data_IF_449387521718
#
_entry.id   IF_449387521718
#
_cell.length_a   1.000
_cell.length_b   1.000
_cell.length_c   1.000
_cell.angle_alpha   90.00
_cell.angle_beta   90.00
_cell.angle_gamma   90.00
#
_symmetry.space_group_name_H-M   'P 1'
#
loop_
_entity.id
_entity.type
_entity.pdbx_description
1 polymer ?
#
# COMPACT_ATOMS: atom_id res chain seq x y z
N UNK A 1 -5.53 -27.95 18.98
CA UNK A 1 -6.13 -26.85 19.28
C UNK A 1 -5.44 -25.78 17.70
N UNK A 2 -6.10 -26.03 16.79
CA UNK A 2 -5.67 -25.66 14.95
C UNK A 2 -5.88 -24.11 15.72
N UNK A 3 -4.73 -22.74 15.69
CA UNK A 3 -4.35 -21.74 15.74
C UNK A 3 -5.39 -21.27 14.46
N UNK A 4 -6.04 -20.24 14.75
CA UNK A 4 -6.50 -19.80 13.83
C UNK A 4 -5.42 -18.35 13.34
N UNK A 5 -5.08 -19.02 11.60
CA UNK A 5 -4.26 -18.31 10.91
C UNK A 5 -5.41 -16.79 10.89
N UNK A 6 -4.28 -15.93 11.82
CA UNK A 6 -5.22 -14.45 11.86
C UNK A 6 -4.29 -13.32 10.49
N UNK A 7 -4.49 -14.35 9.41
CA UNK A 7 -4.16 -13.69 7.86
C UNK A 7 -4.53 -12.20 8.17
N UNK A 8 -3.73 -11.15 7.81
CA UNK A 8 -4.40 -9.57 7.68
C UNK A 8 -5.03 -9.88 6.04
N UNK A 9 -6.05 -9.18 5.71
CA UNK A 9 -7.08 -9.22 4.53
C UNK A 9 -6.95 -8.07 4.25
N UNK A 10 -7.73 -7.29 5.04
CA UNK A 10 -7.86 -5.92 4.66
C UNK A 10 -6.56 -4.87 4.30
N UNK A 11 -5.50 -4.90 4.35
CA UNK A 11 -4.21 -4.48 3.66
C UNK A 11 -3.61 -5.32 2.62
N UNK A 12 -3.86 -5.05 1.16
CA UNK A 12 -3.19 -5.60 0.27
C UNK A 12 -1.60 -4.60 0.27
N UNK A 13 -0.77 -5.44 0.51
CA UNK A 13 0.40 -5.37 0.01
C UNK A 13 1.24 -5.83 -1.31
N UNK A 14 0.80 -4.43 -2.21
CA UNK A 14 0.86 -4.73 -3.53
C UNK A 14 2.25 -4.11 -4.20
N UNK A 15 2.69 -4.91 -4.88
CA UNK A 15 4.62 -4.76 -5.35
C UNK A 15 5.56 -4.94 -4.24
N UNK A 16 4.87 -5.90 -3.09
CA UNK A 16 5.97 -6.19 -2.37
C UNK A 16 6.52 -5.02 -1.33
N UNK A 17 5.65 -3.84 -0.99
CA UNK A 17 5.79 -2.32 -0.62
C UNK A 17 6.36 -2.92 0.85
N UNK A 18 6.28 -4.11 1.75
CA UNK A 18 6.66 -4.58 2.87
C UNK A 18 7.35 -5.92 1.77
N UNK A 19 8.66 -6.06 2.64
CA UNK A 19 8.92 -7.76 1.97
C UNK A 19 8.04 -8.94 2.46
N UNK A 20 7.62 -9.39 1.44
CA UNK A 20 6.72 -11.11 1.24
C UNK A 20 7.02 -11.55 2.79
N UNK A 21 8.12 -11.59 3.32
CA UNK A 21 8.70 -12.45 4.39
C UNK A 21 8.31 -11.77 5.75
N UNK A 22 8.31 -10.48 5.45
CA UNK A 22 8.31 -9.47 6.56
C UNK A 22 6.46 -9.21 6.70
N UNK A 23 6.09 -9.00 5.96
CA UNK A 23 4.36 -8.75 5.63
C UNK A 23 3.58 -9.89 5.98
N UNK A 24 3.72 -10.80 7.21
CA UNK A 24 3.28 -12.42 7.96
C UNK A 24 2.09 -11.85 8.65
N UNK A 25 1.56 -13.06 8.99
CA UNK A 25 0.76 -12.73 10.24
C UNK A 25 0.78 -12.17 11.74
N UNK A 26 2.06 -11.90 11.63
CA UNK A 26 3.11 -11.26 13.05
C UNK A 26 2.78 -9.81 12.96
N UNK A 27 2.76 -9.00 11.61
CA UNK A 27 2.92 -8.09 11.00
C UNK A 27 2.24 -6.87 11.89
N UNK A 28 1.08 -7.38 12.24
CA UNK A 28 0.12 -6.38 13.26
C UNK A 28 0.76 -6.24 14.56
N UNK A 29 1.46 -7.56 15.44
CA UNK A 29 1.95 -7.34 16.27
C UNK A 29 3.03 -6.58 16.37
N UNK A 30 4.07 -6.89 15.07
CA UNK A 30 5.64 -6.23 14.53
C UNK A 30 5.50 -4.69 14.96
N UNK A 31 4.18 -4.50 14.18
CA UNK A 31 3.85 -2.76 13.88
C UNK A 31 3.66 -2.16 15.45
N UNK A 32 3.33 -2.90 16.07
CA UNK A 32 2.13 -2.12 17.31
C UNK A 32 3.52 -2.29 18.05
N UNK A 33 4.31 -3.41 18.57
CA UNK A 33 5.97 -3.60 19.21
C UNK A 33 6.98 -2.29 19.18
N UNK A 34 6.99 -2.17 17.45
CA UNK A 34 7.90 -1.17 17.00
C UNK A 34 7.20 0.26 17.50
N UNK A 35 5.72 0.57 16.96
CA UNK A 35 5.04 1.70 17.80
C UNK A 35 5.58 2.69 19.34
N UNK A 36 5.60 1.61 19.89
CA UNK A 36 6.26 2.16 21.48
C UNK A 36 4.98 2.75 22.21
N UNK A 37 3.75 2.67 22.03
CA UNK A 37 3.01 3.16 22.50
C UNK A 37 2.26 2.23 23.54
N UNK A 38 1.76 2.69 24.55
CA UNK A 38 0.90 1.91 25.53
C UNK A 38 -0.22 0.99 25.09
N UNK A 39 -0.04 -0.39 25.80
CA UNK A 39 -1.79 -0.95 25.79
C UNK A 39 -2.67 -0.30 26.25
N UNK A 40 -2.74 1.01 26.78
CA UNK A 40 -3.65 2.32 26.98
C UNK A 40 -3.91 2.80 25.78
N UNK A 41 -3.31 3.03 24.71
CA UNK A 41 -3.17 4.21 23.74
C UNK A 41 -3.63 3.22 22.62
N UNK A 42 -3.39 1.65 22.47
CA UNK A 42 -3.75 0.96 21.16
C UNK A 42 -5.03 0.77 21.98
N UNK A 43 -5.34 0.37 22.78
CA UNK A 43 -7.09 0.46 23.50
C UNK A 43 -7.74 1.59 22.47
N UNK A 44 -7.08 2.69 23.00
CA UNK A 44 -8.14 4.29 22.36
C UNK A 44 -8.09 4.07 20.84
N UNK A 45 -6.70 4.12 20.21
CA UNK A 45 -6.93 3.47 18.76
C UNK A 45 -7.89 2.87 18.29
N UNK A 46 -7.79 1.82 18.51
CA UNK A 46 -9.15 0.52 18.39
C UNK A 46 -10.17 0.88 18.66
N UNK A 47 -10.88 1.57 19.94
CA UNK A 47 -11.94 2.58 20.18
C UNK A 47 -12.60 3.50 18.95
N UNK A 48 -11.24 4.02 18.74
CA UNK A 48 -11.93 5.41 17.63
C UNK A 48 -11.73 4.61 16.37
N UNK A 49 -11.37 4.25 15.98
CA UNK A 49 -11.36 3.25 14.52
C UNK A 49 -12.66 2.43 14.48
N UNK A 50 -12.77 1.82 15.51
CA UNK A 50 -14.42 0.81 15.63
C UNK A 50 -15.19 2.25 15.75
N UNK A 51 -15.30 3.13 15.94
CA UNK A 51 -16.51 4.06 15.64
C UNK A 51 -16.83 4.50 14.26
N UNK A 52 -15.83 4.14 13.75
CA UNK A 52 -15.76 4.60 11.65
C UNK A 52 -17.06 3.41 11.32
N UNK A 53 -17.16 2.55 12.07
CA UNK A 53 -17.86 1.01 11.53
C UNK A 53 -19.06 1.41 10.83
N UNK A 54 -20.13 2.04 12.34
CA UNK A 54 -21.36 2.43 11.95
C UNK A 54 -21.97 3.57 10.80
N UNK A 55 -20.64 4.29 11.10
CA UNK A 55 -20.78 5.76 10.05
C UNK A 55 -20.38 5.05 8.31
N UNK A 56 -19.69 4.29 8.55
CA UNK A 56 -19.02 3.54 6.96
C UNK A 56 -20.44 2.43 6.58
N UNK A 57 -21.19 1.45 7.35
CA UNK A 57 -22.07 0.88 6.78
C UNK A 57 -23.42 1.89 6.67
N UNK A 58 -23.62 2.69 7.37
CA UNK A 58 -24.47 4.00 6.73
C UNK A 58 -24.33 4.16 5.39
N UNK A 59 -23.13 5.10 5.06
CA UNK A 59 -22.18 4.98 3.84
C UNK A 59 -22.71 4.41 2.84
N UNK A 60 -22.11 3.05 2.79
CA UNK A 60 -22.49 1.76 2.26
C UNK A 60 -23.79 1.21 1.56
N UNK A 61 -24.74 1.74 2.86
CA UNK A 61 -26.36 1.44 2.52
C UNK A 61 -27.46 2.96 1.96
N UNK A 62 -26.41 3.78 1.60
CA UNK A 62 -27.09 4.54 1.02
C UNK A 62 -26.57 5.04 -0.64
N UNK A 63 -25.11 4.12 -0.93
CA UNK A 63 -24.70 3.61 -2.33
C UNK A 63 -25.74 3.05 -2.43
N UNK A 64 -25.91 1.80 -2.09
CA UNK A 64 -26.38 0.48 -2.58
C UNK A 64 -27.51 1.02 -2.76
N UNK A 65 -28.72 1.71 -1.94
CA UNK A 65 -29.72 1.48 -1.68
C UNK A 65 -30.23 3.09 -2.47
N UNK A 66 -29.82 3.54 -3.14
CA UNK A 66 -30.55 5.02 -3.58
C UNK A 66 -29.99 5.43 -4.78
N UNK A 67 -30.15 5.46 -5.85
CA UNK A 67 -29.84 5.88 -7.48
C UNK A 67 -29.09 7.21 -7.40
N UNK A 68 -27.80 7.41 -6.46
CA UNK A 68 -27.56 8.62 -6.14
C UNK A 68 -26.98 8.93 -7.45
N UNK A 69 -26.56 10.59 -7.69
CA UNK A 69 -26.04 11.21 -8.47
C UNK A 69 -24.18 11.05 -7.88
N UNK A 70 -23.29 11.30 -9.20
CA UNK A 70 -22.34 10.88 -9.03
C UNK A 70 -21.65 11.98 -8.32
N UNK A 71 -22.16 13.70 -8.02
CA UNK A 71 -21.91 14.69 -7.37
C UNK A 71 -22.63 14.71 -5.99
N UNK A 72 -23.62 14.03 -5.59
CA UNK A 72 -23.97 13.40 -4.08
C UNK A 72 -23.28 12.10 -3.10
N UNK A 73 -22.66 11.43 -4.44
CA UNK A 73 -21.60 10.63 -3.90
C UNK A 73 -20.25 10.77 -3.73
N UNK A 74 -19.52 11.91 -4.14
CA UNK A 74 -18.50 12.69 -3.76
C UNK A 74 -18.86 12.83 -2.29
N UNK A 75 -20.10 14.20 -2.35
CA UNK A 75 -20.26 14.62 -1.42
C UNK A 75 -20.32 13.81 0.33
N UNK A 76 -21.00 12.78 -0.19
CA UNK A 76 -21.05 11.56 1.08
C UNK A 76 -20.05 10.65 1.76
N UNK A 77 -19.11 10.76 0.31
CA UNK A 77 -17.61 10.39 0.34
C UNK A 77 -16.62 11.22 1.39
N UNK A 78 -16.43 12.62 1.16
CA UNK A 78 -15.84 13.51 1.18
C UNK A 78 -16.13 13.71 2.80
N UNK A 79 -17.63 13.71 3.39
CA UNK A 79 -17.58 13.69 4.45
C UNK A 79 -17.28 12.86 5.28
N UNK A 80 -17.40 11.33 4.98
CA UNK A 80 -16.81 10.38 5.49
C UNK A 80 -15.41 10.24 5.18
N UNK A 81 -14.33 10.84 4.92
CA UNK A 81 -13.05 11.21 4.91
C UNK A 81 -12.89 11.80 5.85
N UNK A 82 -13.82 12.95 5.80
CA UNK A 82 -13.53 13.78 7.40
C UNK A 82 -12.99 12.84 8.68
N UNK A 83 -14.26 12.28 8.79
CA UNK A 83 -14.84 11.75 10.17
C UNK A 83 -13.32 10.50 9.76
N UNK A 84 -12.73 9.87 9.18
CA UNK A 84 -11.98 8.78 8.99
C UNK A 84 -10.42 9.63 9.34
N UNK A 85 -10.15 10.44 8.52
CA UNK A 85 -8.87 11.49 9.04
C UNK A 85 -8.77 12.54 10.03
N UNK A 86 -9.86 12.63 10.73
CA UNK A 86 -10.29 13.12 12.30
C UNK A 86 -10.24 11.97 13.31
N UNK A 87 -10.14 11.25 12.99
CA UNK A 87 -9.92 9.37 14.00
C UNK A 87 -8.28 9.60 13.37
N UNK A 88 -7.70 9.74 12.52
CA UNK A 88 -6.21 9.59 12.27
C UNK A 88 -5.73 10.41 12.52
N UNK A 89 -5.69 11.49 13.33
CA UNK A 89 -5.38 12.62 14.15
C UNK A 89 -5.08 14.09 12.95
N UNK A 90 -5.36 13.89 12.03
CA UNK A 90 -5.43 15.01 10.49
C UNK A 90 -6.77 16.10 11.10
N UNK A 91 -6.34 17.36 10.79
CA UNK A 91 -7.22 18.12 11.06
C UNK A 91 -8.04 18.28 9.77
N UNK A 92 -8.86 17.98 9.63
CA UNK A 92 -9.69 17.01 8.32
C UNK A 92 -11.07 18.21 8.43
N UNK A 93 -11.48 19.21 8.87
CA UNK A 93 -12.35 20.27 8.91
C UNK A 93 -11.71 21.71 8.78
N UNK A 94 -10.18 21.67 8.17
CA UNK A 94 -9.32 22.95 7.54
C UNK A 94 -8.84 22.18 6.39
N UNK A 95 -9.40 21.94 4.82
CA UNK A 95 -9.02 21.80 4.05
C UNK A 95 -8.27 22.87 3.25
N UNK A 96 -7.12 22.39 2.44
CA UNK A 96 -6.57 23.16 1.21
C UNK A 96 -6.92 23.32 0.00
N UNK A 97 -8.38 23.55 0.14
CA UNK A 97 -9.29 23.37 -1.48
C UNK A 97 -9.18 24.64 -1.48
N UNK A 98 -9.35 25.86 -0.95
CA UNK A 98 -9.28 26.99 -1.17
C UNK A 98 -7.95 27.58 -1.97
N UNK A 99 -7.26 26.53 -1.93
CA UNK A 99 -6.05 27.07 -2.84
C UNK A 99 -5.24 26.03 -3.05
N UNK A 100 -5.68 25.54 -4.12
CA UNK A 100 -5.70 24.18 -5.32
C UNK A 100 -3.78 24.44 -5.17
N UNK A 101 -3.12 23.38 -5.02
CA UNK A 101 -2.08 23.41 -5.41
C UNK A 101 -1.25 23.03 -6.36
N UNK A 102 -0.66 24.29 -7.08
CA UNK A 102 -0.31 24.55 -8.42
C UNK A 102 0.77 23.75 -8.72
N UNK A 103 0.50 22.98 -10.22
CA UNK A 103 1.65 22.68 -10.55
C UNK A 103 2.12 23.48 -11.77
N UNK A 104 1.73 24.62 -12.49
CA UNK A 104 2.08 25.23 -13.10
C UNK A 104 1.17 26.47 -13.50
N UNK A 105 1.41 27.32 -14.28
CA UNK A 105 0.85 28.56 -14.13
C UNK A 105 -0.64 28.35 -14.69
N UNK A 106 -1.16 27.41 -15.58
CA UNK A 106 -2.48 27.15 -15.74
C UNK A 106 -2.61 25.53 -15.44
N UNK A 107 -2.12 24.68 -14.66
CA UNK A 107 -2.22 23.44 -13.96
C UNK A 107 -2.21 23.55 -12.34
N UNK A 108 -3.39 22.57 -12.17
CA UNK A 108 -3.41 22.67 -10.62
C UNK A 108 -4.04 21.50 -10.09
N UNK A 109 -3.60 20.70 -9.18
CA UNK A 109 -3.96 19.37 -8.44
C UNK A 109 -5.15 19.75 -7.04
N UNK A 110 -6.42 19.04 -6.62
CA UNK A 110 -6.67 19.22 -5.46
C UNK A 110 -5.94 18.17 -4.49
N UNK A 111 -5.11 19.07 -3.71
CA UNK A 111 -4.84 18.48 -2.84
C UNK A 111 -5.44 19.10 -1.16
N UNK A 112 -6.03 17.67 -0.58
CA UNK A 112 -6.98 18.02 0.57
C UNK A 112 -6.07 18.78 1.40
N UNK A 113 -4.71 18.09 1.80
CA UNK A 113 -4.07 18.47 3.41
C UNK A 113 -2.76 18.30 2.16
N UNK A 114 -1.86 19.15 2.70
CA UNK A 114 -0.60 19.43 2.45
C UNK A 114 0.49 19.40 4.24
N UNK A 115 0.59 18.30 4.81
CA UNK A 115 2.07 18.48 6.03
C UNK A 115 3.40 18.44 5.55
N UNK A 116 3.80 19.26 6.37
CA UNK A 116 5.24 19.67 6.29
C UNK A 116 6.07 19.00 7.68
N UNK A 117 7.68 18.69 6.93
CA UNK A 117 8.46 18.44 8.08
C UNK A 117 9.43 19.17 7.79
N UNK A 118 9.62 20.51 8.40
CA UNK A 118 10.05 21.84 8.23
C UNK A 118 9.76 22.69 6.84
N UNK A 119 10.40 22.84 5.98
CA UNK A 119 9.57 23.65 4.74
C UNK A 119 9.68 22.59 3.87
N UNK A 120 9.43 21.46 4.02
CA UNK A 120 9.66 20.23 2.92
C UNK A 120 7.81 19.71 2.91
N UNK A 121 7.09 19.92 2.37
CA UNK A 121 5.94 19.08 2.01
C UNK A 121 6.38 17.38 2.10
N UNK A 122 5.85 16.65 3.33
CA UNK A 122 6.60 15.54 3.32
C UNK A 122 5.31 14.36 3.46
N UNK A 123 3.69 15.15 3.41
CA UNK A 123 3.00 14.29 3.03
C UNK A 123 1.92 15.10 2.57
N UNK A 124 0.98 14.69 1.31
CA UNK A 124 -0.47 14.69 1.06
C UNK A 124 -1.39 13.52 0.65
N UNK A 125 -2.62 14.62 1.55
CA UNK A 125 -4.20 13.99 0.92
C UNK A 125 -4.50 14.57 -0.15
N UNK A 126 -5.32 13.37 -0.83
CA UNK A 126 -6.29 13.38 -1.73
C UNK A 126 -7.07 12.94 -1.63
N UNK A 127 -8.24 13.31 -2.68
CA UNK A 127 -9.09 12.33 -2.24
C UNK A 127 -9.71 12.04 -4.17
N UNK A 128 -10.27 10.38 -4.37
CA UNK A 128 -10.71 10.02 -5.53
C UNK A 128 -12.07 9.57 -5.14
N UNK A 129 -12.75 9.14 -6.43
CA UNK A 129 -14.77 8.74 -6.25
C UNK A 129 -14.20 7.04 -5.68
N UNK A 130 -15.52 7.51 -4.65
CA UNK A 130 -15.61 5.66 -3.94
C UNK A 130 -15.64 4.85 -4.33
N UNK A 131 -14.51 3.90 -3.70
CA UNK A 131 -14.81 2.47 -4.37
C UNK A 131 -15.65 1.38 -3.65
N UNK A 132 -16.84 1.94 -3.57
CA UNK A 132 -18.06 0.96 -2.84
C UNK A 132 -18.80 0.55 -4.17
N UNK A 133 -19.24 -0.91 -4.23
CA UNK A 133 -19.59 -1.63 -5.66
C UNK A 133 -20.98 -1.28 -5.33
N UNK A 134 -21.92 -0.67 -6.17
CA UNK A 134 -23.49 0.15 -6.32
C UNK A 134 -23.97 -1.44 -7.25
N UNK A 135 -25.61 -1.56 -7.34
CA UNK A 135 -26.12 -3.01 -7.51
C UNK A 135 -25.70 -2.21 -9.38
N UNK A 136 -25.86 -1.28 -10.04
CA UNK A 136 -25.86 -0.80 -11.53
C UNK A 136 -24.43 -0.99 -12.08
N UNK A 137 -23.28 -1.00 -11.67
CA UNK A 137 -21.89 -1.10 -12.08
C UNK A 137 -21.47 -2.67 -11.90
N UNK A 138 -20.76 -3.18 -12.23
CA UNK A 138 -19.90 -4.78 -11.99
C UNK A 138 -18.89 -4.25 -11.04
N UNK A 139 -18.13 -3.12 -10.93
CA UNK A 139 -17.48 -3.04 -9.66
C UNK A 139 -16.44 -1.33 -10.35
N UNK A 140 -16.45 -0.78 -9.11
CA UNK A 140 -16.03 0.54 -9.24
C UNK A 140 -14.12 1.13 -9.63
N UNK A 141 -14.49 1.86 -10.16
CA UNK A 141 -12.93 2.28 -10.95
C UNK A 141 -11.66 2.10 -9.88
N UNK A 142 -10.74 1.52 -10.25
CA UNK A 142 -9.70 1.48 -9.39
C UNK A 142 -8.46 2.97 -9.66
N UNK A 143 -7.66 2.81 -8.79
CA UNK A 143 -6.55 3.98 -8.73
C UNK A 143 -6.00 4.15 -9.88
N UNK A 144 -5.62 3.49 -11.07
CA UNK A 144 -5.27 3.27 -12.41
C UNK A 144 -6.58 4.05 -13.43
N UNK A 145 -7.69 3.75 -13.26
CA UNK A 145 -8.85 3.89 -14.23
C UNK A 145 -9.86 5.36 -13.99
N UNK A 146 -9.52 5.52 -12.60
CA UNK A 146 -9.85 6.52 -12.09
C UNK A 146 -9.44 8.64 -12.43
N UNK A 147 -10.12 9.14 -12.91
CA UNK A 147 -9.92 10.84 -13.39
C UNK A 147 -10.85 12.21 -12.80
N UNK A 148 -10.07 13.17 -12.22
CA UNK A 148 -11.17 13.86 -11.64
C UNK A 148 -12.25 14.90 -13.14
N UNK A 149 -12.22 14.65 -14.64
CA UNK A 149 -12.70 15.12 -15.23
C UNK A 149 -12.03 14.24 -16.49
N UNK A 150 -13.17 14.29 -17.77
CA UNK A 150 -12.60 13.88 -19.13
C UNK A 150 -12.21 14.67 -19.84
N UNK A 151 -11.52 14.77 -20.74
CA UNK A 151 -11.25 15.96 -21.90
C UNK A 151 -10.98 15.09 -22.87
N UNK A 152 -11.47 15.13 -24.23
CA UNK A 152 -10.32 14.71 -25.36
C UNK A 152 -10.72 15.80 -26.27
N UNK A 153 -9.20 15.97 -26.72
CA UNK A 153 -8.83 17.34 -27.52
C UNK A 153 -9.73 18.62 -27.46
N UNK A 154 -9.19 18.97 -25.97
CA UNK A 154 -9.92 20.37 -24.85
C UNK A 154 -10.72 20.59 -25.29
N UNK A 155 -12.23 19.90 -25.20
CA UNK A 155 -13.73 20.19 -25.60
C UNK A 155 -14.35 19.11 -24.66
N UNK A 156 -15.42 19.60 -23.77
CA UNK A 156 -16.22 18.96 -23.04
C UNK A 156 -17.08 17.91 -23.82
N UNK A 157 -16.55 16.51 -23.69
CA UNK A 157 -17.63 15.62 -24.12
C UNK A 157 -19.14 15.52 -24.05
N UNK A 158 -19.88 15.95 -24.35
CA UNK A 158 -21.39 15.98 -24.04
C UNK A 158 -21.85 14.26 -24.38
N UNK A 159 -21.17 13.43 -24.12
CA UNK A 159 -21.64 11.96 -24.45
C UNK A 159 -22.50 11.18 -23.37
N UNK A 160 -23.49 10.79 -23.80
CA UNK A 160 -24.49 10.17 -22.11
C UNK A 160 -23.54 8.92 -21.33
N UNK A 161 -21.92 8.76 -21.88
CA UNK A 161 -21.54 8.03 -21.12
C UNK A 161 -19.78 8.42 -20.47
N UNK A 162 -19.91 9.98 -20.45
CA UNK A 162 -18.84 10.78 -19.55
C UNK A 162 -19.05 10.49 -18.10
N UNK A 163 -18.19 9.30 -17.71
CA UNK A 163 -18.68 9.04 -16.13
C UNK A 163 -17.43 10.06 -15.31
N UNK A 164 -16.52 10.54 -15.73
CA UNK A 164 -15.92 11.74 -14.66
C UNK A 164 -16.10 13.01 -15.09
N UNK A 165 -16.52 14.24 -13.91
CA UNK A 165 -16.74 15.46 -14.83
C UNK A 165 -16.55 16.76 -13.64
N UNK A 166 -15.51 17.26 -13.65
CA UNK A 166 -14.93 18.65 -12.80
C UNK A 166 -16.32 18.84 -12.15
N UNK A 167 -17.46 19.48 -12.51
CA UNK A 167 -18.38 19.82 -12.04
C UNK A 167 -19.27 19.02 -10.38
N UNK A 168 -18.60 17.81 -10.77
CA UNK A 168 -19.37 16.66 -9.88
C UNK A 168 -18.58 17.04 -8.70
N UNK A 169 -17.26 17.80 -8.59
CA UNK A 169 -16.74 18.18 -7.26
C UNK A 169 -17.41 19.63 -7.10
N UNK A 170 -18.10 20.22 -7.68
CA UNK A 170 -18.20 21.69 -7.47
C UNK A 170 -18.38 22.34 -5.58
N UNK A 171 -18.98 21.36 -5.29
CA UNK A 171 -19.67 21.38 -3.90
C UNK A 171 -17.99 21.24 -3.10
N UNK A 172 -16.68 20.91 -3.59
CA UNK A 172 -16.50 20.37 -2.01
C UNK A 172 -14.61 21.16 -3.03
N UNK A 173 -14.69 21.64 -4.08
CA UNK A 173 -13.52 22.65 -4.55
C UNK A 173 -13.63 23.63 -5.62
N UNK A 174 -13.38 24.66 -6.16
CA UNK A 174 -13.94 25.28 -7.40
C UNK A 174 -11.92 25.65 -7.97
N UNK A 175 -12.31 25.37 -9.36
CA UNK A 175 -11.32 25.94 -9.96
C UNK A 175 -11.30 27.15 -10.58
N UNK A 176 -10.12 27.97 -10.34
CA UNK A 176 -10.33 29.34 -10.78
C UNK A 176 -10.03 29.67 -12.53
N UNK A 177 -10.95 30.39 -13.10
CA UNK A 177 -11.43 30.39 -14.52
C UNK A 177 -9.47 30.51 -15.38
N UNK A 178 -9.25 30.06 -16.55
CA UNK A 178 -8.03 30.21 -16.85
C UNK A 178 -7.73 28.74 -16.73
N UNK A 179 -7.73 28.07 -15.69
CA UNK A 179 -6.83 27.08 -14.87
C UNK A 179 -7.45 25.73 -15.31
N UNK A 180 -6.92 24.35 -15.51
CA UNK A 180 -7.08 23.15 -15.29
C UNK A 180 -6.66 22.30 -14.04
N UNK A 181 -7.69 21.37 -13.57
CA UNK A 181 -7.07 20.26 -13.41
C UNK A 181 -6.29 19.40 -14.32
N UNK A 182 -4.87 19.47 -13.72
CA UNK A 182 -4.28 18.63 -14.65
C UNK A 182 -2.80 17.93 -13.74
N UNK A 183 -2.48 16.64 -14.13
CA UNK A 183 -3.38 15.65 -15.15
C UNK A 183 -4.45 15.55 -14.31
N UNK A 184 -5.46 15.17 -15.13
CA UNK A 184 -6.91 14.72 -15.23
C UNK A 184 -7.17 13.29 -14.50
N UNK A 185 -6.06 12.10 -14.48
CA UNK A 185 -5.95 10.88 -14.21
C UNK A 185 -5.32 11.10 -13.09
N UNK A 186 -6.08 10.29 -11.83
CA UNK A 186 -5.38 9.75 -10.70
C UNK A 186 -4.18 9.43 -10.66
N UNK A 187 -3.73 8.21 -11.04
CA UNK A 187 -2.34 7.87 -10.85
C UNK A 187 -1.25 8.58 -11.50
N UNK A 188 -1.66 9.55 -13.04
CA UNK A 188 -0.87 10.26 -13.49
C UNK A 188 -0.62 12.05 -12.39
N UNK A 189 -1.41 12.05 -11.95
CA UNK A 189 -1.22 13.31 -10.76
C UNK A 189 -0.58 12.60 -9.58
N UNK A 190 -0.77 11.52 -9.18
CA UNK A 190 -0.19 11.01 -8.08
C UNK A 190 1.98 10.80 -8.47
N UNK A 191 1.65 10.49 -9.89
CA UNK A 191 3.29 10.50 -10.25
C UNK A 191 3.62 12.08 -10.55
N UNK A 192 3.23 13.18 -11.04
CA UNK A 192 3.17 14.37 -11.19
C UNK A 192 4.04 14.43 -9.42
N UNK A 193 3.39 14.35 -8.94
CA UNK A 193 3.70 15.15 -7.23
C UNK A 193 4.71 14.41 -7.14
N UNK A 194 5.18 13.09 -7.35
CA UNK A 194 6.29 12.50 -6.85
C UNK A 194 7.83 12.69 -7.68
N UNK A 195 7.21 13.02 -9.19
CA UNK A 195 8.16 13.92 -10.01
C UNK A 195 8.96 15.73 -9.43
N UNK A 196 7.86 16.08 -8.75
CA UNK A 196 7.92 17.46 -8.37
C UNK A 196 9.65 17.53 -7.78
N UNK A 197 10.66 18.82 -7.93
CA UNK A 197 11.55 19.03 -7.31
C UNK A 197 11.66 18.78 -5.46
N UNK A 198 13.06 18.57 -5.07
CA UNK A 198 13.00 17.83 -4.10
C UNK A 198 12.44 18.58 -2.61
N UNK A 199 12.03 19.94 -2.73
CA UNK A 199 11.91 20.83 -1.77
C UNK A 199 9.94 21.10 -2.03
N UNK A 200 9.89 20.71 -3.36
CA UNK A 200 8.20 20.62 -3.04
C UNK A 200 7.55 19.03 -3.14
N UNK A 201 8.09 18.17 -3.09
CA UNK A 201 8.13 16.69 -3.58
C UNK A 201 7.68 16.12 -2.26
N UNK A 202 6.75 15.44 -1.68
CA UNK A 202 5.93 14.54 -0.81
C UNK A 202 6.76 13.80 -1.10
N UNK A 203 7.10 13.36 0.47
CA UNK A 203 7.61 11.42 0.59
C UNK A 203 6.44 10.58 0.06
N UNK A 204 5.28 10.76 0.87
CA UNK A 204 3.94 10.37 1.01
C UNK A 204 2.77 10.98 0.47
N UNK A 205 1.88 10.55 -0.19
CA UNK A 205 0.52 10.51 -0.58
C UNK A 205 -0.47 9.34 0.10
N UNK A 206 -1.40 9.94 0.69
CA UNK A 206 -2.48 9.49 1.42
C UNK A 206 -3.86 9.56 0.37
N UNK A 207 -4.07 8.99 -0.08
CA UNK A 207 -5.20 9.23 -0.95
C UNK A 207 -6.69 8.23 -0.81
N UNK A 208 -7.46 8.78 -0.46
CA UNK A 208 -8.75 8.81 -0.10
C UNK A 208 -10.25 8.66 -0.70
N UNK A 209 -10.54 6.96 -0.98
CA UNK A 209 -11.46 6.68 -2.10
C UNK A 209 -12.71 5.69 -1.32
N UNK A 210 -13.60 6.34 -0.13
CA UNK A 210 -14.42 6.14 0.21
C UNK A 210 -14.39 5.13 1.15
N UNK A 211 -14.50 3.51 0.74
CA UNK A 211 -13.74 2.66 1.75
C UNK A 211 -12.60 1.99 1.49
N UNK A 212 -11.91 2.73 0.45
CA UNK A 212 -10.51 2.08 0.29
C UNK A 212 -9.12 3.49 0.51
N UNK A 213 -8.22 3.34 0.77
CA UNK A 213 -7.31 4.19 1.28
C UNK A 213 -6.43 3.51 0.53
N UNK A 214 -5.26 4.25 0.17
CA UNK A 214 -4.06 4.12 -0.27
C UNK A 214 -2.83 5.01 0.04
N UNK A 215 -1.73 4.31 0.30
CA UNK A 215 -0.50 4.85 1.24
C UNK A 215 0.52 4.48 0.27
N UNK A 216 1.18 6.26 -0.62
CA UNK A 216 2.03 5.86 -1.72
C UNK A 216 2.93 6.08 -1.06
N UNK A 217 4.37 5.84 -1.76
CA UNK A 217 5.28 6.71 -1.18
C UNK A 217 6.19 6.64 -3.03
N UNK A 218 6.82 7.95 -2.40
CA UNK A 218 7.92 8.32 -3.61
C UNK A 218 8.65 7.47 -3.91
N UNK A 219 9.43 6.86 -3.19
CA UNK A 219 10.84 5.66 -3.39
C UNK A 219 10.08 4.27 -4.00
N UNK A 220 9.28 4.03 -4.00
CA UNK A 220 8.39 2.43 -3.94
C UNK A 220 7.08 3.02 -5.20
N UNK A 221 6.62 4.41 -5.63
CA UNK A 221 5.60 4.18 -6.42
C UNK A 221 5.90 3.79 -7.96
N UNK A 222 7.29 4.31 -8.23
CA UNK A 222 7.38 3.66 -9.39
C UNK A 222 7.76 2.68 -9.96
N UNK A 223 7.98 1.54 -9.04
CA UNK A 223 8.68 0.35 -8.67
C UNK A 223 6.91 -0.34 -8.79
N UNK A 224 5.74 0.10 -8.67
CA UNK A 224 4.74 -0.50 -8.49
C UNK A 224 4.22 -0.82 -6.95
N UNK A 225 4.84 0.07 -6.43
CA UNK A 225 4.89 -1.16 -4.88
C UNK A 225 3.86 -0.14 -4.34
N UNK A 226 3.04 -0.25 -3.22
CA UNK A 226 1.96 0.44 -2.38
C UNK A 226 1.62 -0.36 -1.75
N UNK A 227 0.59 -0.34 -0.76
CA UNK A 227 -0.26 -0.16 0.23
C UNK A 227 -2.08 0.18 0.22
N UNK A 228 -2.89 -0.73 0.14
CA UNK A 228 -3.99 -0.48 0.08
C UNK A 228 -4.93 -1.35 0.90
N UNK A 229 -5.97 -0.43 1.44
CA UNK A 229 -6.18 -0.64 2.69
C UNK A 229 -8.16 -0.54 2.33
N UNK A 230 -8.91 -1.31 2.42
CA UNK A 230 -10.24 -1.65 2.57
C UNK A 230 -10.95 -1.79 3.76
N UNK A 231 -11.86 -0.69 4.44
CA UNK A 231 -12.32 -0.52 5.39
C UNK A 231 -13.22 -1.45 5.72
N UNK A 232 -14.16 -1.82 4.94
CA UNK A 232 -15.43 -3.13 4.85
C UNK A 232 -14.19 -4.24 5.65
N UNK A 233 -13.13 -4.75 4.83
CA UNK A 233 -12.29 -6.04 5.04
C UNK A 233 -11.78 -5.82 6.97
N UNK A 234 -11.69 -4.74 6.52
CA UNK A 234 -11.11 -4.10 8.42
C UNK A 234 -11.69 -4.66 9.15
N UNK A 235 -13.26 -4.08 9.08
CA UNK A 235 -14.31 -4.07 9.91
C UNK A 235 -14.65 -5.62 10.36
N UNK A 236 -14.98 -6.34 8.97
CA UNK A 236 -14.99 -7.78 9.34
C UNK A 236 -13.34 -9.00 10.06
N UNK A 237 -12.40 -8.38 9.74
CA UNK A 237 -10.93 -9.10 9.84
C UNK A 237 -10.90 -8.76 11.41
N UNK A 238 -11.40 -7.44 12.21
CA UNK A 238 -11.45 -7.09 13.77
C UNK A 238 -12.17 -7.80 14.39
N UNK A 239 -13.51 -8.22 13.80
CA UNK A 239 -14.14 -8.94 14.59
C UNK A 239 -13.13 -10.51 15.17
N UNK A 240 -11.88 -10.92 14.70
CA UNK A 240 -11.35 -11.87 14.61
C UNK A 240 -10.32 -11.32 15.66
N UNK A 241 -9.77 -10.15 15.40
CA UNK A 241 -9.12 -9.49 16.08
C UNK A 241 -8.63 -8.03 15.66
N UNK A 242 -9.43 -7.52 17.28
CA UNK A 242 -9.46 -5.58 17.76
C UNK A 242 -8.37 -5.03 17.20
N UNK A 243 -7.27 -5.77 17.20
CA UNK A 243 -5.83 -4.76 17.52
C UNK A 243 -5.63 -4.54 15.76
N UNK A 244 -6.72 -5.21 14.89
CA UNK A 244 -6.15 -4.29 13.27
C UNK A 244 -7.00 -3.26 12.98
N UNK A 245 -7.42 -2.60 13.86
CA UNK A 245 -8.06 -1.36 14.21
C UNK A 245 -7.06 0.18 14.52
N UNK A 246 -6.14 -0.66 15.75
CA UNK A 246 -4.79 -0.16 15.41
C UNK A 246 -3.62 -0.14 14.71
N UNK A 247 -3.48 -1.05 13.95
CA UNK A 247 -2.90 -1.17 12.50
C UNK A 247 -3.27 -0.68 11.51
N UNK A 248 -4.47 -0.30 11.72
CA UNK A 248 -4.99 0.89 10.20
C UNK A 248 -4.74 2.04 10.79
N UNK A 249 -4.83 2.34 12.38
CA UNK A 249 -4.44 3.55 12.87
C UNK A 249 -2.84 4.21 13.18
N UNK A 250 -1.94 3.26 13.25
CA UNK A 250 -0.82 3.28 13.42
C UNK A 250 0.33 3.10 11.68
N UNK A 251 -0.58 2.66 10.82
CA UNK A 251 -0.43 2.66 9.55
C UNK A 251 -0.49 4.09 8.54
N UNK A 252 -2.16 4.69 9.02
CA UNK A 252 -1.97 5.81 8.09
C UNK A 252 -2.76 6.90 9.19
N UNK A 253 -1.78 7.31 10.22
CA UNK A 253 -2.01 8.30 11.19
C UNK A 253 -0.97 9.55 11.03
N UNK A 254 -1.53 10.44 11.27
CA UNK A 254 -0.86 11.45 11.06
C UNK A 254 1.06 11.63 11.50
N UNK A 255 0.65 11.38 12.90
CA UNK A 255 2.01 11.30 13.29
C UNK A 255 2.88 10.26 13.27
N UNK A 256 2.00 9.08 12.65
CA UNK A 256 3.00 8.54 12.10
C UNK A 256 3.90 9.07 10.70
N UNK A 257 3.23 9.27 9.67
CA UNK A 257 3.35 9.49 7.90
C UNK A 257 3.66 10.70 7.70
N UNK A 258 3.38 12.20 9.01
CA UNK A 258 4.28 12.82 8.52
C UNK A 258 4.67 13.25 11.08
N UNK A 259 5.59 13.00 11.13
CA UNK A 259 5.93 13.03 12.85
C UNK A 259 6.44 14.66 12.70
N UNK A 260 5.97 15.05 14.26
CA UNK A 260 6.59 16.69 14.13
C UNK A 260 8.06 16.07 15.14
N UNK A 261 8.07 14.68 15.67
CA UNK A 261 9.22 14.53 16.07
C UNK A 261 10.16 13.47 15.94
N UNK A 262 11.05 13.31 16.43
CA UNK A 262 12.16 12.02 15.60
C UNK A 262 11.61 10.74 15.20
N UNK A 263 10.57 10.27 15.75
CA UNK A 263 10.56 9.15 15.94
C UNK A 263 9.55 8.45 14.48
N UNK A 264 10.33 8.20 13.67
CA UNK A 264 9.58 7.67 12.39
C UNK A 264 9.00 6.24 12.20
N UNK A 265 8.01 5.50 12.95
CA UNK A 265 7.47 4.24 12.69
C UNK A 265 7.59 3.88 11.50
N UNK A 266 7.28 4.05 10.45
CA UNK A 266 7.49 4.27 9.00
C UNK A 266 9.18 3.46 8.52
N UNK A 267 9.52 5.02 8.80
CA UNK A 267 11.53 3.90 8.63
C UNK A 267 11.77 2.84 9.14
N UNK A 268 11.36 2.83 10.27
CA UNK A 268 11.83 1.75 10.87
C UNK A 268 11.18 0.53 10.68
N UNK A 269 9.99 0.21 10.48
CA UNK A 269 9.51 -0.76 9.60
C UNK A 269 10.19 -1.19 7.92
N UNK A 270 10.43 -0.37 7.56
CA UNK A 270 11.18 -0.62 6.11
C UNK A 270 12.15 -1.03 6.58
N UNK A 271 13.74 -0.27 7.48
CA UNK A 271 14.60 -0.88 7.91
C UNK A 271 14.67 -2.39 8.81
N UNK A 272 13.67 -2.47 9.42
CA UNK A 272 13.51 -4.03 9.76
C UNK A 272 12.73 -5.07 8.63
N UNK A 273 12.01 -4.27 7.61
CA UNK A 273 11.64 -5.82 6.37
C UNK A 273 12.74 -5.70 5.79
N UNK A 274 13.70 -4.70 5.36
CA UNK A 274 15.13 -4.85 4.56
C UNK A 274 15.82 -5.45 5.12
N UNK A 275 16.15 -5.45 6.46
CA UNK A 275 16.95 -6.93 7.40
C UNK A 275 16.17 -8.50 7.04
N UNK A 276 15.21 -8.42 7.45
CA UNK A 276 14.91 -9.80 7.25
C UNK A 276 14.28 -10.02 5.61
N UNK A 277 14.21 -9.19 4.93
CA UNK A 277 14.67 -9.74 3.52
C UNK A 277 16.19 -10.03 3.06
N UNK A 278 17.32 -9.47 3.84
CA UNK A 278 18.37 -9.75 3.88
C UNK A 278 18.92 -10.96 4.12
N UNK A 279 18.44 -10.92 5.11
CA UNK A 279 18.44 -12.13 6.12
C UNK A 279 18.34 -13.48 5.33
N UNK A 280 17.06 -13.86 4.27
CA UNK A 280 15.94 -14.71 3.83
C UNK A 280 17.29 -15.23 2.69
N UNK A 281 17.31 -13.71 1.99
CA UNK A 281 18.57 -13.68 1.27
C UNK A 281 19.92 -14.57 1.28
N UNK A 282 20.63 -13.90 2.54
CA UNK A 282 21.87 -14.92 3.34
C UNK A 282 21.60 -16.68 3.52
N UNK A 283 20.78 -16.54 4.19
CA UNK A 283 19.80 -18.10 4.65
C UNK A 283 20.02 -18.85 3.69
N UNK A 284 19.20 -18.52 2.52
CA UNK A 284 18.98 -19.36 1.00
C UNK A 284 20.41 -19.48 0.23
N UNK A 285 21.50 -18.79 0.53
CA UNK A 285 22.99 -18.77 0.06
C UNK A 285 23.69 -19.56 0.56
N UNK A 286 23.28 -19.77 2.13
CA UNK A 286 23.80 -20.34 3.23
C UNK A 286 23.08 -22.42 3.08
N UNK A 287 22.24 -22.10 2.47
CA UNK A 287 21.73 -23.72 2.60
C UNK A 287 22.33 -23.91 1.12
N UNK A 288 21.92 -22.72 0.00
CA UNK A 288 22.57 -23.69 -1.43
C UNK A 288 23.95 -24.32 -1.02
N UNK A 289 25.00 -23.56 0.02
CA UNK A 289 26.46 -23.75 -0.10
C UNK A 289 26.54 -25.03 0.90
N UNK A 290 25.60 -25.45 1.73
CA UNK A 290 25.35 -26.68 2.82
C UNK A 290 24.89 -27.87 2.04
N UNK A 291 23.66 -27.60 1.13
CA UNK A 291 23.21 -28.81 0.22
C UNK A 291 24.70 -29.29 -1.23
N UNK A 292 25.01 -28.06 -1.20
CA UNK A 292 26.32 -28.61 -2.08
C UNK A 292 27.38 -29.25 -1.02
N UNK A 293 27.66 -28.94 0.21
CA UNK A 293 28.79 -29.81 0.83
C UNK A 293 28.37 -30.77 1.11
N UNK A 294 27.02 -31.18 1.68
CA UNK A 294 26.42 -32.57 1.82
C UNK A 294 26.65 -33.65 0.42
N UNK A 295 26.29 -33.16 -0.49
CA UNK A 295 26.12 -33.32 -1.89
C UNK A 295 27.76 -34.12 -2.13
N UNK A 296 28.46 -33.04 -2.09
CA UNK A 296 29.81 -33.28 -2.56
C UNK A 296 30.43 -34.37 -1.23
N UNK A 297 30.33 -34.42 -0.06
CA UNK A 297 30.81 -35.25 1.30
C UNK A 297 30.35 -36.90 1.25
N UNK A 298 28.67 -36.49 0.69
CA UNK A 298 28.26 -38.06 0.10
C UNK A 298 28.70 -38.93 -1.05
N UNK A 299 29.11 -37.72 -2.05
CA UNK A 299 29.65 -38.61 -3.54
C UNK A 299 31.24 -38.52 -2.84
N UNK A 300 32.29 -38.35 -2.18
CA UNK A 300 33.55 -38.50 -1.99
C UNK A 300 33.25 -39.95 -1.05
N UNK A 301 32.31 -39.79 -0.34
CA UNK A 301 32.11 -41.27 0.36
C UNK A 301 31.55 -42.16 -0.35
N UNK A 302 31.05 -42.48 -1.09
CA UNK A 302 30.69 -43.54 -1.98
C UNK A 302 31.53 -43.48 -2.80
N UNK A 303 32.16 -42.60 -4.01
CA UNK A 303 33.73 -42.72 -4.49
C UNK A 303 35.22 -43.70 -3.81
N UNK A 304 34.97 -43.31 -2.58
CA UNK A 304 36.53 -43.66 -1.87
C UNK A 304 35.82 -45.15 -1.03
N UNK A 305 34.71 -45.41 -1.39
CA UNK A 305 34.45 -46.52 -0.38
C UNK A 305 33.96 -47.78 -1.27
N UNK A 306 32.85 -47.49 -2.68
CA UNK A 306 32.12 -48.37 -3.49
C UNK A 306 33.60 -48.64 -4.21
N UNK A 307 33.87 -47.28 -5.37
CA UNK A 307 34.79 -47.40 -6.17
C UNK A 307 36.41 -47.31 -5.96
N UNK A 308 36.57 -47.38 -5.16
CA UNK A 308 38.47 -47.71 -5.06
C UNK A 308 39.28 -46.14 -5.23
N UNK A 309 38.26 -45.36 -5.03
CA UNK A 309 39.24 -43.76 -5.29
C UNK A 309 39.98 -43.53 -4.28
N UNK A 310 40.75 -42.81 -4.36
CA UNK A 310 41.76 -42.14 -2.67
C UNK A 310 41.47 -40.65 -3.10
N UNK A 311 41.24 -40.25 -1.75
CA UNK A 311 41.05 -38.40 -1.82
C UNK A 311 41.89 -37.44 -3.20
N UNK A 312 43.10 -38.23 -3.02
CA UNK A 312 44.07 -37.23 -3.77
C UNK A 312 44.13 -37.43 -4.85
N UNK A 313 42.84 -38.36 -5.84
CA UNK A 313 42.44 -38.65 -7.33
C UNK A 313 40.88 -38.02 -7.54
N UNK A 314 40.95 -37.46 -6.50
CA UNK A 314 38.91 -36.89 -6.74
C UNK A 314 39.05 -35.35 -7.19
N UNK A 315 38.85 -34.95 -8.26
CA UNK A 315 39.06 -33.48 -8.88
C UNK A 315 37.96 -32.80 -7.99
N UNK A 316 38.57 -31.72 -6.53
CA UNK A 316 37.21 -30.88 -5.82
C UNK A 316 36.69 -29.55 -7.01
N UNK A 317 37.30 -29.49 -8.12
CA UNK A 317 36.60 -27.99 -8.86
C UNK A 317 35.06 -28.75 -9.52
N UNK A 318 35.76 -29.94 -10.13
CA UNK A 318 35.16 -30.64 -11.04
C UNK A 318 33.61 -30.84 -10.00
N UNK A 319 33.73 -31.69 -8.77
CA UNK A 319 32.75 -31.92 -8.00
C UNK A 319 31.86 -30.98 -7.22
N UNK A 320 32.43 -29.96 -7.32
CA UNK A 320 32.05 -29.00 -6.73
C UNK A 320 31.11 -28.28 -8.10
N UNK A 321 31.35 -27.89 -9.09
CA UNK A 321 30.87 -27.62 -9.86
C UNK A 321 29.25 -29.11 -10.55
N UNK A 322 29.68 -29.92 -10.62
CA UNK A 322 28.90 -31.01 -10.84
C UNK A 322 27.31 -31.39 -9.87
N UNK A 323 27.79 -30.77 -8.60
CA UNK A 323 27.03 -30.23 -7.33
C UNK A 323 26.11 -29.17 -7.33
N UNK A 324 26.73 -28.23 -7.87
CA UNK A 324 26.53 -26.99 -8.41
C UNK A 324 25.07 -27.12 -9.52
N UNK A 325 24.78 -27.68 -10.35
CA UNK A 325 24.45 -28.24 -11.40
C UNK A 325 22.96 -29.08 -11.31
N UNK A 326 23.51 -29.89 -10.39
CA UNK A 326 22.67 -30.78 -9.83
C UNK A 326 21.50 -30.28 -9.06
N UNK A 327 21.79 -29.19 -8.44
CA UNK A 327 20.84 -28.20 -7.05
C UNK A 327 20.34 -27.43 -7.72
N UNK A 328 20.72 -26.59 -9.21
CA UNK A 328 20.23 -25.57 -9.61
C UNK A 328 19.34 -26.81 -10.83
N UNK A 329 19.16 -27.76 -11.28
CA UNK A 329 18.56 -28.24 -11.58
C UNK A 329 17.41 -28.93 -11.19
N UNK A 330 17.13 -29.36 -9.66
CA UNK A 330 16.02 -29.71 -8.93
C UNK A 330 14.96 -28.23 -8.93
N UNK A 331 15.90 -26.90 -8.74
CA UNK A 331 15.10 -25.88 -8.39
C UNK A 331 14.10 -25.57 -10.04
N UNK A 332 14.60 -25.90 -11.05
CA UNK A 332 13.81 -25.68 -12.61
C UNK A 332 12.74 -27.17 -12.74
N UNK A 333 12.80 -27.98 -11.80
CA UNK A 333 11.96 -29.13 -11.74
C UNK A 333 10.79 -28.88 -11.12
N UNK A 334 11.36 -28.28 -9.94
CA UNK A 334 10.41 -28.03 -9.02
C UNK A 334 9.28 -26.61 -8.97
N UNK A 335 9.80 -25.76 -9.49
CA UNK A 335 9.15 -24.48 -10.50
C UNK A 335 8.73 -24.95 -11.35
N UNK A 336 8.88 -25.74 -12.62
CA UNK A 336 8.17 -26.81 -13.11
C UNK A 336 6.40 -27.41 -12.76
N UNK A 337 6.95 -28.01 -11.54
CA UNK A 337 5.55 -28.70 -11.29
C UNK A 337 4.79 -28.13 -10.73
N UNK A 338 5.08 -26.33 -10.07
CA UNK A 338 4.30 -25.83 -9.04
C UNK A 338 3.49 -24.62 -10.46
N UNK A 339 3.94 -24.56 -11.76
CA UNK A 339 2.98 -24.08 -12.90
C UNK A 339 2.27 -25.42 -12.94
N UNK A 340 1.91 -26.28 -12.52
CA UNK A 340 1.08 -27.36 -13.10
C UNK A 340 -0.07 -27.74 -12.37
N UNK A 341 0.23 -27.14 -11.18
CA UNK A 341 -1.17 -27.10 -10.08
C UNK A 341 -1.66 -25.98 -10.27
#
# INVERSE_FOLDING_TARGET
MFGVNNMIHFIQNIGEYFASNYFDEDFSKKVIEKSGYSSEAIREFNQQVNRLKPDYFKLKQTFVENHLRTKDKINLSHRFHTRVLNVLGYDAEQTNYDDLFPLSEKAVLPVRHILYRGEQPHLMVMEMHAMIKTKDEEEPDGLFDQSYNVTENGEDLKSTTQKYHRSQWADIFTVPEGISISPMVINKAVSELFLLPTYQRPRYILLCAGNVYFLLEAEKWFRGSYLQFDLEILFDDASIDKNYFALFYLLLGKEQLAPTAEMVLMEQLDEDAHKVAYEVTKDLKEGVIHAVEQLANEAVHYLTREEDFTYDTINATWLKDDCLMMVATIERDDLRQLHQK
#
